data_IF_368281610965
#
_entry.id   IF_368281610965
#
_cell.length_a   1.000
_cell.length_b   1.000
_cell.length_c   1.000
_cell.angle_alpha   90.00
_cell.angle_beta   90.00
_cell.angle_gamma   90.00
#
_symmetry.space_group_name_H-M   'P 1'
#
loop_
_entity.id
_entity.type
_entity.pdbx_description
1 polymer ?
#
# COMPACT_ATOMS: atom_id res chain seq x y z
N UNK A 1 27.71 -27.78 -35.55
CA UNK A 1 27.41 -26.90 -34.50
C UNK A 1 27.27 -27.31 -33.17
N UNK A 2 28.43 -27.40 -32.10
CA UNK A 2 28.34 -28.04 -31.16
C UNK A 2 27.37 -28.26 -30.24
N UNK A 3 26.80 -29.32 -29.66
CA UNK A 3 25.72 -29.50 -29.00
C UNK A 3 25.72 -28.67 -27.98
N UNK A 4 27.14 -28.44 -27.49
CA UNK A 4 27.19 -27.47 -26.27
C UNK A 4 27.39 -26.80 -26.30
N UNK A 5 27.08 -25.09 -27.74
CA UNK A 5 26.71 -24.18 -27.54
C UNK A 5 25.50 -23.66 -27.32
N UNK A 6 24.72 -24.78 -28.27
CA UNK A 6 23.20 -24.74 -27.75
C UNK A 6 23.00 -24.25 -26.25
N UNK A 7 23.31 -25.71 -25.35
CA UNK A 7 22.81 -25.72 -23.92
C UNK A 7 23.26 -24.44 -23.75
N UNK A 8 24.55 -23.74 -23.63
CA UNK A 8 24.97 -22.62 -22.92
C UNK A 8 24.25 -21.50 -23.40
N UNK A 9 23.75 -21.24 -24.52
CA UNK A 9 22.99 -19.89 -24.92
C UNK A 9 21.34 -20.20 -24.49
N UNK A 10 20.96 -21.52 -23.95
CA UNK A 10 19.72 -21.79 -23.91
C UNK A 10 19.81 -21.17 -22.04
N UNK A 11 21.07 -21.95 -21.35
CA UNK A 11 20.98 -21.21 -20.37
C UNK A 11 21.48 -20.06 -19.68
N UNK A 12 21.77 -19.24 -20.80
CA UNK A 12 21.78 -17.54 -20.42
C UNK A 12 20.68 -17.16 -20.99
N UNK A 13 19.24 -17.38 -21.85
CA UNK A 13 18.39 -17.05 -22.22
C UNK A 13 17.30 -16.96 -20.81
N UNK A 14 17.67 -18.26 -20.30
CA UNK A 14 16.54 -19.09 -18.78
C UNK A 14 16.79 -17.84 -17.65
N UNK A 15 18.44 -17.53 -17.55
CA UNK A 15 18.75 -16.88 -16.48
C UNK A 15 18.36 -15.21 -16.77
N UNK A 16 18.16 -14.86 -17.75
CA UNK A 16 18.09 -13.31 -18.40
C UNK A 16 16.66 -13.48 -18.05
N UNK A 17 15.76 -14.37 -18.12
CA UNK A 17 14.26 -14.83 -18.19
C UNK A 17 13.55 -14.74 -16.39
N UNK A 18 14.33 -15.08 -15.34
CA UNK A 18 14.31 -14.96 -14.17
C UNK A 18 14.44 -13.86 -13.45
N UNK A 19 15.48 -13.11 -13.79
CA UNK A 19 16.07 -11.60 -13.32
C UNK A 19 15.06 -10.33 -14.07
N UNK A 20 14.41 -10.86 -15.11
CA UNK A 20 13.25 -9.95 -15.62
C UNK A 20 12.49 -9.84 -15.19
N UNK A 21 11.61 -10.68 -14.61
CA UNK A 21 10.46 -11.27 -13.46
C UNK A 21 10.57 -10.77 -12.30
N UNK A 22 11.54 -10.46 -11.63
CA UNK A 22 12.00 -9.61 -10.26
C UNK A 22 11.59 -8.13 -10.26
N UNK A 23 11.96 -7.83 -11.44
CA UNK A 23 12.28 -6.37 -12.31
C UNK A 23 10.64 -5.51 -11.99
N UNK A 24 9.97 -6.92 -12.59
CA UNK A 24 8.61 -6.42 -12.86
C UNK A 24 7.80 -6.62 -11.74
N UNK A 25 8.34 -7.24 -10.62
CA UNK A 25 7.42 -6.90 -9.45
C UNK A 25 8.00 -6.28 -8.26
N UNK A 26 9.09 -5.24 -8.70
CA UNK A 26 9.53 -4.30 -8.13
C UNK A 26 8.80 -2.94 -9.01
N UNK A 27 8.72 -2.72 -9.94
CA UNK A 27 7.47 -2.11 -10.63
C UNK A 27 6.45 -2.09 -10.36
N UNK A 28 5.49 -3.63 -10.14
CA UNK A 28 4.19 -3.13 -9.66
C UNK A 28 3.92 -3.10 -7.88
N UNK A 29 5.53 -3.37 -7.57
CA UNK A 29 5.37 -2.28 -5.77
C UNK A 29 4.72 -0.79 -5.90
N UNK A 30 5.76 -0.55 -6.76
CA UNK A 30 5.86 1.05 -6.97
C UNK A 30 4.17 1.68 -7.41
N UNK A 31 3.84 0.71 -8.29
CA UNK A 31 2.27 1.11 -8.41
C UNK A 31 1.02 0.85 -7.66
N UNK A 32 1.97 0.12 -6.67
CA UNK A 32 0.76 -0.32 -5.79
C UNK A 32 0.87 0.66 -4.39
N UNK A 33 2.17 1.28 -4.02
CA UNK A 33 2.69 2.12 -3.11
C UNK A 33 1.74 3.76 -3.72
N UNK A 34 1.73 4.13 -4.93
CA UNK A 34 1.58 5.34 -5.34
C UNK A 34 -0.34 5.13 -5.27
N UNK A 35 -0.92 4.01 -5.20
CA UNK A 35 -2.50 3.68 -5.41
C UNK A 35 -2.39 4.05 -4.46
N UNK A 36 -1.91 3.21 -3.34
CA UNK A 36 -2.36 3.60 -1.90
C UNK A 36 -2.47 5.05 -0.93
N UNK A 37 -0.97 5.55 -1.99
CA UNK A 37 -0.96 6.82 -1.65
C UNK A 37 -2.22 8.23 -1.74
N UNK A 38 -2.91 7.84 -2.84
CA UNK A 38 -3.71 8.62 -3.15
C UNK A 38 -5.18 7.90 -2.66
N UNK A 39 -5.06 6.46 -2.20
CA UNK A 39 -6.32 6.33 -1.46
C UNK A 39 -6.62 6.71 0.00
N UNK A 40 -5.52 7.55 0.47
CA UNK A 40 -5.96 8.28 1.86
C UNK A 40 -6.55 9.59 1.83
N UNK A 41 -6.79 10.29 1.35
CA UNK A 41 -7.59 10.96 0.78
C UNK A 41 -9.54 10.21 1.63
N UNK A 42 -9.65 9.32 0.86
CA UNK A 42 -10.60 8.95 1.36
C UNK A 42 -11.32 8.35 2.68
N UNK A 43 -10.06 7.78 3.16
CA UNK A 43 -10.07 7.72 4.68
C UNK A 43 -9.88 9.47 5.57
N UNK A 44 -9.22 10.01 4.94
CA UNK A 44 -9.07 11.69 5.85
C UNK A 44 -10.66 12.27 5.55
N UNK A 45 -10.93 11.95 4.44
CA UNK A 45 -12.22 12.56 4.54
C UNK A 45 -13.34 11.54 5.35
N UNK A 46 -13.56 10.81 5.54
CA UNK A 46 -14.55 9.68 6.20
C UNK A 46 -13.84 9.95 7.96
N UNK A 47 -12.78 9.77 8.09
CA UNK A 47 -12.47 10.39 9.68
C UNK A 47 -12.48 11.81 9.97
N UNK A 48 -12.72 13.04 8.60
CA UNK A 48 -13.21 13.88 9.59
C UNK A 48 -15.33 14.06 9.82
N UNK A 49 -15.73 13.17 8.81
CA UNK A 49 -17.20 12.86 9.03
C UNK A 49 -17.42 12.54 10.28
N UNK A 50 -16.40 11.50 10.50
CA UNK A 50 -16.74 10.87 12.08
C UNK A 50 -16.87 11.91 13.68
N UNK A 51 -15.45 12.73 13.33
CA UNK A 51 -15.21 13.47 14.22
C UNK A 51 -16.52 14.33 14.31
N UNK A 52 -17.17 15.08 13.55
CA UNK A 52 -18.49 16.37 13.31
C UNK A 52 -19.09 15.28 14.16
N UNK A 53 -19.44 13.95 13.51
CA UNK A 53 -21.07 13.82 14.18
C UNK A 53 -20.67 12.98 15.72
N UNK A 54 -19.28 13.00 16.12
CA UNK A 54 -18.74 12.79 17.75
C UNK A 54 -19.48 13.77 18.30
N UNK A 55 -18.95 15.13 17.68
CA UNK A 55 -18.41 16.56 18.44
C UNK A 55 -20.55 16.82 18.77
N UNK A 56 -21.30 16.19 17.22
CA UNK A 56 -22.83 16.41 17.08
C UNK A 56 -23.47 16.06 18.64
N UNK A 57 -22.83 14.43 18.65
CA UNK A 57 -23.92 13.62 20.05
C UNK A 57 -22.95 14.16 21.33
N UNK A 58 -21.66 14.66 21.68
CA UNK A 58 -21.40 15.07 22.77
C UNK A 58 -22.28 16.26 22.77
N UNK A 59 -22.36 17.40 22.15
CA UNK A 59 -23.49 18.51 22.34
C UNK A 59 -24.98 18.30 22.83
N UNK A 60 -25.20 16.84 22.13
CA UNK A 60 -27.19 16.61 22.11
C UNK A 60 -26.75 16.02 23.86
N UNK A 61 -25.69 15.18 23.82
CA UNK A 61 -26.00 14.33 25.61
C UNK A 61 -25.27 15.47 26.28
N UNK A 62 -24.86 16.75 26.34
CA UNK A 62 -24.30 18.14 27.04
C UNK A 62 -26.28 18.67 27.10
N UNK A 63 -26.89 18.96 26.52
CA UNK A 63 -28.43 19.71 26.42
C UNK A 63 -29.13 18.77 27.08
N UNK A 64 -29.17 17.58 27.13
CA UNK A 64 -29.85 16.27 27.69
C UNK A 64 -29.33 16.49 29.18
N UNK A 65 -28.42 16.33 29.37
CA UNK A 65 -27.93 16.12 30.88
C UNK A 65 -28.04 17.62 31.59
N UNK A 66 -28.06 19.22 30.67
CA UNK A 66 -28.26 20.34 31.28
C UNK A 66 -29.74 20.29 31.73
N UNK A 67 -30.69 19.81 30.83
CA UNK A 67 -31.96 19.62 30.74
C UNK A 67 -32.76 18.87 32.23
N UNK A 68 -31.87 17.47 32.07
CA UNK A 68 -32.63 17.11 33.07
C UNK A 68 -32.19 17.66 34.55
N UNK A 69 -31.21 18.45 34.97
CA UNK A 69 -30.99 19.13 35.93
C UNK A 69 -31.41 20.45 36.09
N UNK A 70 -31.89 21.38 35.42
CA UNK A 70 -32.39 22.73 35.58
C UNK A 70 -34.03 22.51 35.95
N UNK A 71 -34.71 21.11 36.05
CA UNK A 71 -36.05 21.10 36.19
C UNK A 71 -36.58 20.62 37.96
N UNK A 72 -35.24 20.25 38.81
CA UNK A 72 -35.70 19.61 40.17
C UNK A 72 -35.25 20.54 41.30
N UNK A 73 -34.31 21.87 40.97
CA UNK A 73 -34.13 22.49 42.02
C UNK A 73 -34.59 23.61 42.67
N UNK A 74 -36.02 24.18 41.71
CA UNK A 74 -36.86 25.45 42.57
C UNK A 74 -37.96 25.55 42.43
N UNK A 75 -38.99 24.71 41.85
CA UNK A 75 -40.07 24.97 42.27
C UNK A 75 -40.82 24.67 43.67
N UNK A 76 -40.50 25.63 44.44
CA UNK A 76 -41.35 25.77 45.81
C UNK A 76 -42.36 26.21 45.59
N UNK A 77 -43.65 25.72 44.39
CA UNK A 77 -44.80 25.92 44.27
C UNK A 77 -45.75 24.41 45.35
N UNK A 78 -45.98 25.64 46.10
CA UNK A 78 -47.14 24.79 47.01
C UNK A 78 -48.36 24.71 46.66
N UNK A 79 -47.91 23.09 46.64
CA UNK A 79 -49.36 22.07 46.06
C UNK A 79 -50.67 22.80 46.55
N UNK A 80 -51.55 23.47 45.16
CA UNK A 80 -52.91 23.08 45.18
C UNK A 80 -53.85 22.25 44.92
N UNK A 81 -54.57 22.02 45.67
CA UNK A 81 -55.36 20.61 45.75
C UNK A 81 -55.49 20.40 43.89
N UNK A 82 -54.93 19.40 43.39
CA UNK A 82 -55.63 18.60 42.14
C UNK A 82 -56.37 18.61 41.32
N UNK A 83 -56.64 19.32 40.86
CA UNK A 83 -58.05 19.38 39.77
C UNK A 83 -58.74 17.61 39.13
N UNK A 84 -59.76 17.81 39.42
CA UNK A 84 -60.33 16.08 38.53
C UNK A 84 -59.20 15.49 37.60
N UNK A 85 -59.15 14.26 37.31
CA UNK A 85 -57.95 13.81 36.06
C UNK A 85 -59.15 13.91 35.05
N UNK A 86 -58.58 14.76 34.03
CA UNK A 86 -59.26 14.68 32.92
C UNK A 86 -59.37 13.71 32.41
N UNK A 87 -59.89 13.58 31.32
CA UNK A 87 -60.97 12.59 30.33
C UNK A 87 -59.35 11.97 29.92
N UNK A 88 -59.34 10.70 29.14
CA UNK A 88 -57.87 10.12 28.94
C UNK A 88 -58.41 10.89 26.65
N UNK A 89 -57.02 11.05 26.69
CA UNK A 89 -56.73 11.54 25.13
C UNK A 89 -57.40 10.77 24.33
N UNK A 90 -57.59 11.39 23.17
CA UNK A 90 -58.18 10.31 22.19
C UNK A 90 -56.80 9.57 21.44
N UNK A 91 -57.09 8.42 21.34
CA UNK A 91 -55.88 7.59 20.88
C UNK A 91 -55.05 8.18 19.83
N UNK A 92 -53.53 8.03 19.68
CA UNK A 92 -52.57 8.75 18.62
C UNK A 92 -53.36 8.71 17.25
N UNK A 93 -52.66 8.78 16.48
CA UNK A 93 -52.88 8.78 14.73
C UNK A 93 -51.88 7.73 14.95
N UNK A 94 -52.08 6.77 13.36
CA UNK A 94 -51.31 5.82 13.64
C UNK A 94 -49.89 6.23 12.80
N UNK A 95 -49.07 6.04 13.38
CA UNK A 95 -47.35 6.10 13.02
C UNK A 95 -47.22 6.42 11.37
N UNK A 96 -46.41 7.16 10.87
CA UNK A 96 -45.51 6.88 9.92
C UNK A 96 -44.81 5.06 9.03
N UNK A 97 -45.49 4.84 8.08
CA UNK A 97 -44.39 4.05 8.03
C UNK A 97 -42.94 3.69 8.18
N UNK A 98 -42.38 2.91 8.39
CA UNK A 98 -40.95 3.02 8.74
C UNK A 98 -40.05 2.82 7.53
N UNK A 99 -39.02 4.03 7.71
CA UNK A 99 -38.03 3.86 7.23
C UNK A 99 -37.70 2.66 6.08
N UNK A 100 -37.32 2.91 4.91
CA UNK A 100 -36.83 1.79 3.88
C UNK A 100 -35.26 1.08 4.61
N UNK A 101 -35.29 -0.03 4.45
CA UNK A 101 -33.97 -0.74 5.82
C UNK A 101 -32.84 -0.37 4.89
N UNK A 102 -31.50 -0.71 5.66
CA UNK A 102 -30.21 0.24 4.88
C UNK A 102 -30.07 -0.79 4.02
N UNK A 103 -29.60 -0.75 2.87
CA UNK A 103 -28.78 -1.65 1.66
C UNK A 103 -27.31 -2.11 2.19
N UNK A 104 -27.49 -3.31 1.91
CA UNK A 104 -26.73 -4.51 2.56
C UNK A 104 -25.21 -3.92 2.51
N UNK A 105 -24.18 -5.10 3.55
CA UNK A 105 -23.32 -4.66 3.54
C UNK A 105 -22.58 -5.09 2.16
N UNK A 106 -21.12 -4.63 1.36
CA UNK A 106 -20.70 -5.09 0.19
C UNK A 106 -20.39 -6.46 0.95
N UNK A 107 -19.87 -7.37 -0.38
CA UNK A 107 -19.70 -8.60 -0.11
C UNK A 107 -18.33 -9.12 0.32
N UNK A 108 -18.03 -10.17 0.75
CA UNK A 108 -16.72 -10.48 1.51
C UNK A 108 -15.60 -10.71 -0.21
N UNK A 109 -14.52 -10.17 0.24
CA UNK A 109 -13.29 -10.17 -0.80
C UNK A 109 -12.80 -11.00 -1.02
N UNK A 110 -12.50 -11.63 -2.09
CA UNK A 110 -12.35 -13.00 -2.59
C UNK A 110 -10.87 -13.42 -2.09
N UNK A 111 -10.82 -14.50 -1.57
CA UNK A 111 -9.56 -15.34 -1.42
C UNK A 111 -8.70 -15.10 -2.17
N UNK A 112 -7.60 -14.84 -1.35
CA UNK A 112 -6.06 -14.80 -2.07
C UNK A 112 -5.55 -15.91 -2.54
N UNK A 113 -5.47 -15.77 -3.95
CA UNK A 113 -4.91 -16.71 -4.49
C UNK A 113 -3.96 -17.65 -4.10
N UNK A 114 -3.62 -19.07 -4.61
CA UNK A 114 -2.14 -19.57 -4.01
C UNK A 114 -0.95 -19.15 -4.45
N UNK A 115 -0.15 -19.77 -3.32
CA UNK A 115 1.54 -19.40 -3.66
C UNK A 115 2.15 -19.48 -4.97
N UNK A 116 3.24 -19.04 -5.40
CA UNK A 116 3.59 -19.11 -6.81
C UNK A 116 4.11 -20.43 -6.38
N UNK A 117 5.39 -20.84 -7.46
CA UNK A 117 5.61 -21.85 -7.63
C UNK A 117 7.31 -21.73 -7.08
N UNK A 118 7.68 -22.06 -6.78
CA UNK A 118 9.12 -21.99 -5.92
C UNK A 118 10.63 -21.82 -7.09
N UNK A 119 11.14 -20.76 -7.28
CA UNK A 119 11.79 -20.20 -8.23
C UNK A 119 12.98 -21.73 -8.45
N UNK A 120 14.17 -21.89 -9.43
CA UNK A 120 15.04 -22.35 -9.42
C UNK A 120 16.37 -22.35 -9.05
N UNK A 121 17.02 -23.14 -8.29
CA UNK A 121 18.45 -22.96 -7.90
C UNK A 121 19.34 -22.20 -9.27
N UNK A 122 19.92 -21.27 -8.31
CA UNK A 122 20.90 -20.65 -9.79
C UNK A 122 22.10 -20.77 -9.83
N UNK A 123 22.67 -21.01 -11.07
CA UNK A 123 23.49 -21.53 -11.41
C UNK A 123 24.92 -20.46 -10.99
N UNK A 124 26.03 -21.09 -10.53
CA UNK A 124 27.81 -20.45 -10.66
C UNK A 124 28.52 -19.93 -11.54
N UNK A 125 28.82 -19.13 -11.90
CA UNK A 125 29.39 -18.12 -12.56
C UNK A 125 30.37 -18.57 -13.23
N UNK A 126 31.03 -19.21 -14.66
CA UNK A 126 31.72 -19.07 -15.37
C UNK A 126 32.46 -18.33 -15.73
N UNK A 127 33.36 -18.03 -15.48
CA UNK A 127 35.07 -17.14 -15.98
C UNK A 127 35.03 -17.23 -17.75
N UNK A 128 34.24 -16.20 -18.53
CA UNK A 128 34.60 -16.12 -19.99
C UNK A 128 35.79 -15.61 -19.92
N UNK A 129 36.58 -16.39 -20.58
CA UNK A 129 37.99 -16.15 -21.51
C UNK A 129 37.57 -15.25 -22.33
N UNK A 130 37.93 -13.84 -22.20
CA UNK A 130 37.93 -12.43 -22.66
C UNK A 130 39.48 -12.19 -23.00
N UNK A 131 39.11 -11.47 -24.67
CA UNK A 131 40.56 -11.33 -25.47
C UNK A 131 41.27 -10.07 -24.70
N UNK A 132 42.33 -9.49 -24.98
CA UNK A 132 43.05 -8.61 -24.25
C UNK A 132 42.59 -7.40 -24.28
N UNK A 133 41.26 -7.14 -24.90
CA UNK A 133 40.86 -5.54 -25.42
C UNK A 133 39.42 -5.83 -24.63
N UNK A 134 39.01 -7.09 -24.03
CA UNK A 134 37.42 -6.82 -23.27
C UNK A 134 37.18 -6.30 -22.07
N UNK A 135 36.13 -5.10 -22.22
CA UNK A 135 35.90 -4.37 -21.00
C UNK A 135 34.39 -4.86 -21.01
N UNK A 136 33.95 -5.78 -19.66
CA UNK A 136 32.55 -6.38 -19.44
C UNK A 136 32.05 -4.81 -18.01
N UNK A 137 30.63 -4.55 -18.31
CA UNK A 137 30.00 -3.97 -17.68
C UNK A 137 29.68 -4.91 -16.41
N UNK A 138 30.17 -4.19 -14.91
CA UNK A 138 29.21 -5.47 -13.78
C UNK A 138 29.28 -4.28 -12.67
N UNK A 139 28.30 -4.83 -11.77
CA UNK A 139 27.66 -4.44 -11.24
C UNK A 139 28.50 -4.41 -9.68
N UNK A 140 28.89 -3.95 -9.41
CA UNK A 140 29.87 -3.80 -7.90
C UNK A 140 31.35 -3.66 -8.21
N UNK A 141 32.53 -4.60 -7.48
CA UNK A 141 34.07 -4.93 -7.77
C UNK A 141 34.21 -5.79 -9.02
N UNK A 142 35.40 -5.44 -9.61
CA UNK A 142 35.84 -5.90 -10.76
C UNK A 142 36.26 -7.43 -10.16
N UNK A 143 35.80 -8.35 -11.38
CA UNK A 143 36.70 -9.87 -10.55
C UNK A 143 37.53 -9.94 -10.87
N UNK A 144 38.21 -11.06 -10.24
CA UNK A 144 39.65 -11.18 -10.52
C UNK A 144 41.04 -11.16 -11.95
N UNK A 145 41.46 -10.78 -12.04
CA UNK A 145 42.18 -10.18 -13.64
C UNK A 145 41.45 -9.23 -14.03
N UNK A 146 40.48 -8.59 -13.64
CA UNK A 146 40.38 -7.00 -14.60
C UNK A 146 40.62 -6.18 -13.68
N UNK A 147 40.61 -5.14 -14.26
CA UNK A 147 41.33 -3.67 -13.20
C UNK A 147 40.03 -2.48 -13.72
N UNK A 148 39.75 -2.26 -12.58
CA UNK A 148 38.79 -0.75 -13.15
C UNK A 148 38.87 0.30 -14.08
N UNK A 149 38.55 0.54 -15.02
CA UNK A 149 38.66 1.73 -15.44
C UNK A 149 38.38 2.93 -15.33
N UNK A 150 38.98 3.60 -14.71
CA UNK A 150 38.56 5.55 -14.10
C UNK A 150 38.03 6.20 -15.07
N UNK A 151 37.93 6.11 -16.55
CA UNK A 151 37.49 7.16 -17.39
C UNK A 151 36.06 7.06 -17.71
N UNK A 152 35.38 5.71 -17.53
CA UNK A 152 33.75 5.46 -17.84
C UNK A 152 33.19 5.66 -16.07
N UNK A 153 33.78 5.92 -15.44
CA UNK A 153 33.29 5.67 -13.94
C UNK A 153 32.45 7.30 -13.87
N UNK A 154 33.02 8.44 -14.94
CA UNK A 154 31.94 10.33 -14.99
C UNK A 154 30.43 9.63 -16.14
N UNK A 155 31.08 8.83 -16.49
CA UNK A 155 30.06 8.29 -17.89
C UNK A 155 29.53 7.67 -17.51
N UNK A 156 29.35 6.56 -16.30
CA UNK A 156 28.53 5.75 -15.59
C UNK A 156 27.00 6.69 -14.71
N UNK A 157 28.43 7.59 -13.78
CA UNK A 157 27.69 8.34 -13.12
C UNK A 157 25.81 8.84 -12.95
N UNK A 158 25.64 9.11 -14.38
CA UNK A 158 24.16 8.84 -14.01
C UNK A 158 23.26 7.73 -14.01
N UNK A 159 23.94 6.71 -14.82
CA UNK A 159 23.20 5.39 -14.48
C UNK A 159 23.20 5.21 -13.41
N UNK A 160 24.49 4.96 -12.27
CA UNK A 160 24.07 4.73 -10.96
C UNK A 160 23.61 5.56 -10.02
N UNK A 161 23.19 6.83 -10.52
CA UNK A 161 22.47 7.57 -9.86
C UNK A 161 20.84 7.34 -10.13
N UNK A 162 20.37 6.81 -11.65
CA UNK A 162 18.90 6.40 -11.70
C UNK A 162 18.48 4.84 -11.10
N UNK A 163 19.78 4.05 -11.42
CA UNK A 163 19.95 2.69 -11.09
C UNK A 163 20.18 2.60 -9.50
N UNK A 164 20.24 3.48 -8.49
CA UNK A 164 21.16 2.85 -7.51
C UNK A 164 22.20 1.60 -7.34
N UNK A 165 22.39 1.08 -8.55
CA UNK A 165 23.31 0.18 -8.83
C UNK A 165 25.31 0.54 -9.12
N UNK A 166 25.84 0.34 -8.16
CA UNK A 166 27.40 0.49 -8.48
C UNK A 166 28.06 -0.20 -9.79
N UNK A 167 27.56 0.55 -11.00
CA UNK A 167 27.83 -0.39 -12.31
C UNK A 167 29.55 0.44 -12.38
N UNK A 168 30.30 -0.54 -12.42
CA UNK A 168 31.86 -0.19 -13.15
C UNK A 168 32.25 -1.27 -14.59
N UNK A 169 33.03 -0.18 -15.18
CA UNK A 169 33.50 -0.71 -16.54
C UNK A 169 35.22 -1.74 -16.18
N UNK A 170 35.19 -2.90 -15.93
CA UNK A 170 36.30 -3.87 -15.87
C UNK A 170 36.93 -4.23 -17.17
N UNK A 171 38.22 -3.70 -17.43
CA UNK A 171 39.01 -4.37 -18.46
C UNK A 171 40.36 -4.99 -18.06
N UNK A 172 40.75 -6.02 -19.15
CA UNK A 172 42.20 -6.95 -18.41
C UNK A 172 43.51 -5.88 -18.67
N UNK A 173 43.52 -5.21 -19.79
CA UNK A 173 44.52 -4.00 -20.01
C UNK A 173 43.95 -2.62 -20.03
N UNK A 174 44.83 -2.33 -19.12
CA UNK A 174 44.68 -0.55 -18.96
C UNK A 174 45.88 0.28 -19.22
N UNK A 175 45.72 0.67 -20.85
CA UNK A 175 46.78 1.41 -21.44
C UNK A 175 46.24 2.61 -21.19
#
# INVERSE_FOLDING_TARGET
MDPKIFIAIYGIVYLASEVVTEIDSSIEYSNMVRQVNMQSVIIDNLQRRLDKLLEEQNMQDEIAYRNQNQGKANCKCKLGSAGPQGPPGAAGPQGPPGAAGPRGPPGAAGSRGPPGAAGSRGLRGSSVLLDDDTCLMVVGKCPAGLAPNSGYGEVMQPLVMITDMPFQVCCKNLD
#
